data_IF_182297845822
#
_entry.id   IF_182297845822
#
_cell.length_a   1.000
_cell.length_b   1.000
_cell.length_c   1.000
_cell.angle_alpha   90.00
_cell.angle_beta   90.00
_cell.angle_gamma   90.00
#
_symmetry.space_group_name_H-M   'P 1'
#
loop_
_entity.id
_entity.type
_entity.pdbx_description
1 polymer ?
#
# COMPACT_ATOMS: atom_id res chain seq x y z
N UNK A 1 10.96 18.91 7.18
CA UNK A 1 11.31 18.54 9.14
C UNK A 1 9.16 18.25 9.26
N UNK A 2 9.47 17.11 9.71
CA UNK A 2 8.45 16.17 9.79
C UNK A 2 7.51 17.50 11.07
N UNK A 3 6.07 17.85 10.94
CA UNK A 3 5.19 18.13 11.62
C UNK A 3 5.47 17.24 12.68
N UNK A 4 5.33 17.56 13.69
CA UNK A 4 5.09 17.38 15.14
C UNK A 4 3.67 16.17 14.91
N UNK A 5 2.84 15.25 14.69
CA UNK A 5 2.29 14.71 14.56
C UNK A 5 2.15 13.24 15.06
N UNK A 6 1.19 13.28 16.20
CA UNK A 6 1.17 11.81 16.51
C UNK A 6 -0.09 11.00 16.45
N UNK A 7 -0.06 9.88 16.50
CA UNK A 7 -1.40 8.39 16.03
C UNK A 7 -0.71 7.89 17.31
N UNK A 8 -2.26 6.76 17.80
CA UNK A 8 -2.21 5.72 18.34
C UNK A 8 -2.05 4.92 17.44
N UNK A 9 -0.84 3.69 17.42
CA UNK A 9 -0.91 2.50 16.43
C UNK A 9 -1.20 1.23 17.46
N UNK A 10 -2.56 0.98 16.80
CA UNK A 10 -2.81 -0.62 17.56
C UNK A 10 -2.06 -2.00 16.60
N UNK A 11 -1.79 -3.05 17.62
CA UNK A 11 -1.03 -4.20 17.26
C UNK A 11 -2.24 -5.28 17.83
N UNK A 12 -3.12 -5.60 17.07
CA UNK A 12 -4.07 -6.66 17.18
C UNK A 12 -3.62 -8.02 17.93
N UNK A 13 -2.35 -8.29 16.91
CA UNK A 13 -1.73 -9.43 17.42
C UNK A 13 -1.48 -9.91 18.84
N UNK A 14 -1.29 -8.37 19.61
CA UNK A 14 -0.74 -8.45 20.86
C UNK A 14 -2.67 -8.17 21.98
N UNK A 15 -2.98 -8.04 21.30
CA UNK A 15 -4.29 -7.55 22.05
C UNK A 15 -5.32 -8.87 22.50
N UNK A 16 -5.59 -8.87 23.93
CA UNK A 16 -6.31 -9.84 24.90
C UNK A 16 -7.66 -9.62 24.78
N UNK A 17 -7.90 -7.72 24.54
CA UNK A 17 -9.60 -7.44 24.55
C UNK A 17 -9.63 -7.09 26.33
N UNK A 18 -9.00 -6.93 27.12
CA UNK A 18 -8.67 -7.00 28.46
C UNK A 18 -9.65 -5.58 28.63
N UNK A 19 -9.91 -4.70 27.64
CA UNK A 19 -10.78 -3.23 27.80
C UNK A 19 -9.48 -2.37 28.81
N UNK A 20 -8.93 -2.31 29.83
CA UNK A 20 -8.59 -1.35 30.07
C UNK A 20 -7.74 -0.07 30.15
N UNK A 21 -7.87 -0.32 28.38
CA UNK A 21 -7.54 1.23 27.71
C UNK A 21 -8.87 1.83 27.75
N UNK A 22 -10.17 1.09 27.72
CA UNK A 22 -11.80 1.68 27.96
C UNK A 22 -11.88 2.30 29.28
N UNK A 23 -11.55 1.79 30.38
CA UNK A 23 -11.36 2.43 31.41
C UNK A 23 -10.97 3.15 31.99
N UNK A 24 -9.34 3.02 31.60
CA UNK A 24 -8.42 4.27 32.01
C UNK A 24 -8.61 5.41 30.76
N UNK A 25 -9.16 5.93 29.65
CA UNK A 25 -10.01 7.01 29.00
C UNK A 25 -10.86 7.36 29.61
N UNK A 26 -11.62 6.38 30.10
CA UNK A 26 -12.83 6.98 30.98
C UNK A 26 -12.42 7.84 32.48
N UNK A 27 -12.03 7.17 33.24
CA UNK A 27 -11.48 7.44 34.41
C UNK A 27 -10.33 8.76 34.04
N UNK A 28 -9.75 8.80 33.13
CA UNK A 28 -9.22 10.25 32.91
C UNK A 28 -10.12 11.35 32.37
N UNK A 29 -11.08 10.95 31.69
CA UNK A 29 -11.78 12.38 31.03
C UNK A 29 -12.90 12.62 32.34
N UNK A 30 -13.74 11.68 33.27
CA UNK A 30 -14.56 11.95 34.16
C UNK A 30 -14.54 11.56 35.26
N UNK A 31 -12.68 10.70 35.75
CA UNK A 31 -12.51 10.52 37.01
C UNK A 31 -13.62 9.30 37.66
N UNK A 32 -13.79 8.68 36.79
CA UNK A 32 -14.84 7.22 37.38
C UNK A 32 -14.08 6.32 35.39
N UNK A 33 -14.73 5.16 36.63
CA UNK A 33 -14.78 4.38 35.24
C UNK A 33 -15.94 4.06 35.02
N UNK A 34 -16.01 4.44 34.38
CA UNK A 34 -17.47 4.78 33.36
C UNK A 34 -17.61 4.40 31.45
N UNK A 35 -17.74 2.75 31.78
CA UNK A 35 -17.27 3.00 29.48
C UNK A 35 -17.98 3.64 28.87
N UNK A 36 -19.32 3.84 29.03
CA UNK A 36 -19.52 4.73 28.16
C UNK A 36 -19.32 6.71 28.18
N UNK A 37 -18.66 6.94 28.99
CA UNK A 37 -17.13 7.92 28.65
C UNK A 37 -15.94 7.57 27.95
N UNK A 38 -15.96 6.56 27.80
CA UNK A 38 -14.84 6.28 26.92
C UNK A 38 -14.82 6.48 25.16
N UNK A 39 -13.52 7.21 25.24
CA UNK A 39 -13.27 8.01 23.11
C UNK A 39 -12.68 6.63 22.52
N UNK A 40 -12.37 5.84 23.33
CA UNK A 40 -11.84 4.42 22.97
C UNK A 40 -12.69 2.75 23.28
N UNK A 41 -13.00 2.68 22.15
CA UNK A 41 -13.92 0.87 22.47
C UNK A 41 -13.27 0.06 21.96
N UNK A 42 -13.28 -0.92 22.89
CA UNK A 42 -12.76 -2.36 22.25
C UNK A 42 -13.88 -3.54 21.51
N UNK A 43 -13.61 -3.39 20.25
CA UNK A 43 -14.76 -4.63 19.58
C UNK A 43 -14.36 -6.12 19.31
N UNK A 44 -15.16 -6.73 19.31
CA UNK A 44 -14.90 -7.79 19.11
C UNK A 44 -15.80 -8.63 17.84
N UNK A 45 -15.05 -9.10 16.44
CA UNK A 45 -16.19 -9.45 15.34
C UNK A 45 -16.88 -10.64 16.15
N UNK A 46 -17.89 -11.10 15.37
CA UNK A 46 -18.72 -11.92 15.98
C UNK A 46 -18.84 -13.07 15.59
N UNK A 47 -18.13 -13.47 14.09
CA UNK A 47 -17.79 -14.38 12.81
C UNK A 47 -16.41 -15.20 13.36
N UNK A 48 -15.79 -14.50 13.48
CA UNK A 48 -13.92 -14.61 13.26
C UNK A 48 -13.41 -14.34 14.69
N UNK A 49 -14.33 -13.90 15.93
CA UNK A 49 -13.87 -13.49 17.30
C UNK A 49 -12.59 -12.59 17.48
N UNK A 50 -12.16 -12.12 16.02
CA UNK A 50 -11.05 -10.96 15.94
C UNK A 50 -11.40 -9.69 16.81
N UNK A 51 -10.46 -9.29 17.53
CA UNK A 51 -10.28 -8.11 18.43
C UNK A 51 -9.96 -6.91 17.58
N UNK A 52 -11.13 -5.73 17.33
CA UNK A 52 -10.78 -4.70 16.71
C UNK A 52 -10.69 -3.19 17.99
N UNK A 53 -10.32 -2.06 17.27
CA UNK A 53 -10.65 -1.26 18.03
C UNK A 53 -11.23 0.00 17.78
N UNK A 54 -12.23 0.56 18.10
CA UNK A 54 -12.93 1.79 17.45
C UNK A 54 -12.01 3.02 18.52
N UNK A 55 -11.24 3.39 17.89
CA UNK A 55 -10.78 4.84 18.27
C UNK A 55 -10.20 5.90 16.88
N UNK A 56 -10.19 7.20 17.51
CA UNK A 56 -9.24 8.58 16.60
C UNK A 56 -8.26 8.05 15.88
N UNK A 57 -8.26 8.47 14.47
CA UNK A 57 -7.20 8.09 14.00
C UNK A 57 -6.26 9.42 13.18
N UNK A 58 -6.86 10.46 13.98
CA UNK A 58 -6.18 12.17 13.82
C UNK A 58 -6.15 12.29 12.03
N UNK A 59 -7.16 12.01 11.22
CA UNK A 59 -6.82 12.10 10.13
C UNK A 59 -6.58 13.00 9.56
N UNK A 60 -5.60 13.04 8.37
CA UNK A 60 -5.58 14.15 7.82
C UNK A 60 -6.43 15.07 7.07
N UNK A 61 -7.38 14.32 6.35
CA UNK A 61 -8.85 14.71 5.52
C UNK A 61 -10.04 14.00 6.87
N UNK A 62 -10.28 15.08 7.86
CA UNK A 62 -11.19 14.22 8.84
C UNK A 62 -12.89 14.76 8.49
N UNK A 63 -12.99 13.84 7.85
CA UNK A 63 -14.28 13.79 7.52
C UNK A 63 -15.29 14.53 8.71
N UNK A 64 -15.04 13.91 9.85
CA UNK A 64 -16.25 14.45 10.96
C UNK A 64 -15.84 16.16 11.04
N UNK A 65 -14.84 16.79 10.65
CA UNK A 65 -14.56 17.67 10.29
C UNK A 65 -15.34 18.50 9.31
N UNK A 66 -15.60 18.25 8.18
CA UNK A 66 -16.07 18.44 6.88
C UNK A 66 -17.38 18.57 6.96
N UNK A 67 -17.96 17.65 7.77
CA UNK A 67 -19.40 17.58 8.04
C UNK A 67 -20.43 17.85 9.20
N UNK A 68 -19.39 18.87 10.11
CA UNK A 68 -19.38 19.71 11.32
C UNK A 68 -20.76 20.69 10.96
N UNK A 69 -21.54 21.11 10.95
CA UNK A 69 -22.28 22.01 10.56
C UNK A 69 -22.22 23.25 11.28
N UNK A 70 -22.10 22.60 13.14
CA UNK A 70 -21.73 23.72 14.22
C UNK A 70 -20.34 24.48 13.83
N UNK A 71 -19.11 23.71 13.30
CA UNK A 71 -17.79 24.09 12.98
C UNK A 71 -17.29 23.78 14.73
N UNK A 72 -18.11 22.93 15.62
CA UNK A 72 -17.37 22.07 16.43
C UNK A 72 -15.96 21.73 16.50
N UNK A 73 -16.21 20.71 15.32
CA UNK A 73 -15.11 19.90 14.83
C UNK A 73 -13.94 20.45 14.21
N UNK A 74 -12.35 20.79 15.04
CA UNK A 74 -11.53 21.94 13.94
C UNK A 74 -9.99 21.24 13.93
N UNK A 75 -9.76 21.01 13.05
CA UNK A 75 -7.74 20.32 12.82
C UNK A 75 -7.03 21.35 13.14
N UNK A 76 -6.21 21.25 14.33
CA UNK A 76 -5.10 21.98 13.91
C UNK A 76 -3.92 21.37 13.34
N UNK A 77 -3.23 22.06 12.20
CA UNK A 77 -2.32 21.53 11.19
C UNK A 77 -1.21 21.80 11.69
N UNK A 78 -0.81 22.18 13.05
CA UNK A 78 0.82 22.25 13.87
C UNK A 78 0.64 20.95 14.19
N UNK A 79 0.01 20.58 14.87
CA UNK A 79 -0.05 18.85 15.76
C UNK A 79 -0.83 18.33 15.15
N UNK A 80 -1.66 18.14 13.83
CA UNK A 80 -2.50 17.33 13.28
C UNK A 80 -3.86 16.82 14.38
N UNK A 81 -3.82 17.02 15.48
CA UNK A 81 -5.09 16.71 16.53
C UNK A 81 -6.38 17.46 15.50
N UNK A 82 -7.71 16.69 15.95
CA UNK A 82 -8.48 17.38 15.62
C UNK A 82 -9.34 17.71 16.98
N UNK A 83 -9.33 19.03 17.54
CA UNK A 83 -9.91 19.43 18.34
C UNK A 83 -11.32 19.31 18.50
N UNK A 84 -12.35 19.12 19.26
CA UNK A 84 -13.98 19.31 20.09
C UNK A 84 -13.98 20.43 20.56
N UNK A 85 -15.16 21.28 20.32
CA UNK A 85 -15.45 21.95 21.43
C UNK A 85 -16.75 22.18 21.67
N UNK A 86 -17.36 21.50 22.69
CA UNK A 86 -18.45 21.41 23.36
C UNK A 86 -19.63 22.35 23.46
N UNK A 87 -18.62 23.58 23.39
CA UNK A 87 -19.99 24.84 23.50
C UNK A 87 -20.44 24.93 22.42
N UNK A 88 -20.03 24.91 21.04
CA UNK A 88 -20.79 25.12 19.74
C UNK A 88 -21.20 23.57 19.61
N UNK A 89 -21.18 22.38 20.29
CA UNK A 89 -21.50 21.20 19.35
C UNK A 89 -22.90 21.55 20.13
N UNK A 90 -23.80 20.40 18.92
CA UNK A 90 -25.49 20.82 18.88
C UNK A 90 -25.58 19.78 18.65
N UNK A 91 -24.90 18.70 19.27
CA UNK A 91 -25.39 17.20 19.37
C UNK A 91 -26.06 16.21 17.89
N UNK A 92 -25.89 16.62 16.79
CA UNK A 92 -26.62 16.11 15.16
C UNK A 92 -25.99 15.11 15.14
N UNK A 93 -24.93 14.14 15.89
CA UNK A 93 -23.85 13.21 15.43
C UNK A 93 -23.70 12.97 14.20
N UNK A 94 -23.65 14.21 13.17
CA UNK A 94 -23.48 13.64 11.75
C UNK A 94 -22.02 13.67 12.02
N UNK A 95 -20.92 13.50 12.41
CA UNK A 95 -19.41 13.39 13.02
C UNK A 95 -19.03 12.20 12.77
N UNK A 96 -20.63 11.09 13.43
CA UNK A 96 -20.45 9.85 14.09
C UNK A 96 -20.25 9.00 12.81
N UNK A 97 -21.59 9.67 12.16
CA UNK A 97 -22.06 8.94 10.63
C UNK A 97 -20.87 9.21 9.59
N UNK A 98 -20.35 10.04 9.76
CA UNK A 98 -19.26 10.44 9.08
C UNK A 98 -17.78 9.78 9.05
N UNK A 99 -17.90 9.22 10.40
CA UNK A 99 -16.19 8.61 10.65
C UNK A 99 -16.32 7.34 10.23
N UNK A 100 -15.69 6.99 9.15
CA UNK A 100 -15.23 5.87 8.57
C UNK A 100 -14.68 4.51 9.51
N UNK A 101 -14.46 5.17 10.70
CA UNK A 101 -13.49 4.20 11.35
C UNK A 101 -13.84 4.35 13.13
N UNK A 102 -15.31 4.83 13.35
CA UNK A 102 -16.00 4.52 14.63
C UNK A 102 -14.98 5.63 15.52
N UNK A 103 -14.15 6.62 15.00
CA UNK A 103 -13.30 7.27 15.96
C UNK A 103 -14.06 8.37 16.62
N UNK A 104 -15.55 8.47 16.78
CA UNK A 104 -15.87 9.32 17.27
C UNK A 104 -17.22 8.83 17.25
N UNK A 105 -17.46 8.65 18.94
CA UNK A 105 -18.44 8.26 19.68
C UNK A 105 -19.42 9.06 20.20
N UNK A 106 -21.03 8.63 20.50
CA UNK A 106 -21.70 9.12 21.70
C UNK A 106 -21.89 8.61 22.73
N UNK A 107 -21.76 9.63 23.74
CA UNK A 107 -22.10 8.92 25.43
C UNK A 107 -24.02 8.76 24.91
N UNK A 108 -24.01 7.40 25.76
CA UNK A 108 -25.40 6.81 25.49
C UNK A 108 -26.48 7.26 26.21
N UNK A 109 -25.97 7.86 27.46
CA UNK A 109 -27.29 8.83 28.24
C UNK A 109 -26.79 9.79 27.99
N UNK A 110 -25.84 10.99 27.59
CA UNK A 110 -26.68 12.47 27.43
C UNK A 110 -26.31 12.65 25.80
N UNK A 111 -26.09 11.94 24.81
CA UNK A 111 -26.30 12.16 23.32
C UNK A 111 -24.63 12.51 23.52
N UNK A 112 -24.04 13.04 24.02
CA UNK A 112 -22.49 13.97 23.64
C UNK A 112 -21.69 13.44 22.61
N UNK A 113 -21.53 13.80 21.79
CA UNK A 113 -20.35 13.34 21.20
C UNK A 113 -19.04 13.12 22.08
N UNK A 114 -18.35 12.26 22.14
CA UNK A 114 -16.79 11.91 22.66
C UNK A 114 -15.83 11.67 21.23
N UNK A 115 -14.75 12.83 21.54
CA UNK A 115 -13.73 12.60 20.64
C UNK A 115 -11.94 12.14 21.24
N UNK A 116 -11.33 11.58 20.84
CA UNK A 116 -10.06 11.60 21.50
C UNK A 116 -8.95 12.69 21.42
N UNK A 117 -8.45 13.22 22.41
CA UNK A 117 -7.41 14.49 22.10
C UNK A 117 -6.53 14.04 22.47
N UNK A 118 -6.15 12.61 22.28
CA UNK A 118 -5.01 11.96 22.91
C UNK A 118 -4.25 12.57 24.45
N UNK A 119 -5.47 12.98 25.18
CA UNK A 119 -5.64 13.48 26.93
C UNK A 119 -4.46 14.14 27.08
N UNK A 120 -4.35 15.44 26.46
CA UNK A 120 -3.36 16.58 26.35
C UNK A 120 -1.71 16.29 26.11
N UNK A 121 -1.54 15.00 24.57
CA UNK A 121 -0.47 14.99 24.20
C UNK A 121 0.35 13.54 25.19
N UNK A 122 -0.40 13.10 26.19
CA UNK A 122 -0.20 11.70 27.38
C UNK A 122 -1.05 10.81 26.94
N UNK A 123 -1.39 10.16 26.40
CA UNK A 123 -2.83 8.91 26.12
C UNK A 123 -2.36 7.49 27.34
N UNK A 124 -3.87 8.26 28.50
CA UNK A 124 -3.80 7.20 29.49
C UNK A 124 -4.48 5.66 28.79
N UNK A 125 -4.62 5.36 27.68
CA UNK A 125 -4.79 4.41 27.49
C UNK A 125 -4.02 3.41 26.87
N UNK A 126 -2.97 4.24 26.08
CA UNK A 126 -1.48 3.71 26.22
C UNK A 126 -0.95 3.09 27.10
N UNK A 127 -0.79 4.04 28.22
CA UNK A 127 0.14 3.77 29.52
C UNK A 127 -0.66 2.39 30.15
N UNK A 128 -2.24 2.33 30.34
CA UNK A 128 -2.89 1.28 30.43
C UNK A 128 -2.64 0.03 30.26
N UNK A 129 -1.98 -0.26 28.83
CA UNK A 129 -2.34 -1.23 28.50
C UNK A 129 -1.27 -2.37 28.38
N UNK A 130 -1.36 -3.59 28.99
CA UNK A 130 -0.48 -4.31 29.84
C UNK A 130 0.49 -5.03 29.01
N UNK A 131 -0.31 -5.21 27.48
CA UNK A 131 0.41 -6.31 26.46
C UNK A 131 1.13 -5.13 25.47
N UNK A 132 1.04 -3.67 25.63
CA UNK A 132 1.64 -3.25 24.83
C UNK A 132 0.96 -3.12 23.45
N UNK A 133 -0.20 -3.59 23.70
CA UNK A 133 -1.10 -3.28 22.17
C UNK A 133 -1.24 -2.03 21.41
N UNK A 134 -1.55 -0.80 22.44
CA UNK A 134 -1.38 0.52 22.15
C UNK A 134 0.07 0.84 22.47
N UNK A 135 0.40 2.04 21.16
CA UNK A 135 1.73 2.56 21.43
C UNK A 135 1.37 4.12 20.24
N UNK A 136 2.07 5.53 21.25
CA UNK A 136 2.24 6.17 20.60
C UNK A 136 2.97 6.74 19.89
N UNK A 137 3.11 6.29 18.55
CA UNK A 137 4.21 6.94 17.95
C UNK A 137 3.68 8.61 17.27
N UNK A 138 5.27 8.99 17.56
CA UNK A 138 5.19 10.39 17.05
C UNK A 138 5.94 10.09 15.20
N UNK A 139 5.55 11.18 14.84
CA UNK A 139 5.73 11.43 13.41
C UNK A 139 4.35 11.25 12.61
N UNK A 140 4.39 11.70 11.25
CA UNK A 140 3.61 11.69 10.47
C UNK A 140 2.86 10.15 10.45
N UNK A 141 1.70 10.34 10.32
CA UNK A 141 0.67 8.16 9.27
C UNK A 141 0.46 9.09 9.02
N UNK A 142 -0.22 7.48 7.73
CA UNK A 142 -0.63 7.84 6.58
C UNK A 142 -2.31 8.62 6.78
N UNK A 143 -2.81 8.61 7.89
CA UNK A 143 -4.26 9.17 8.61
C UNK A 143 -3.68 10.82 8.69
N UNK A 144 -2.73 10.79 9.16
CA UNK A 144 -2.73 12.53 9.60
C UNK A 144 -1.54 13.35 8.52
N UNK A 145 -1.09 13.07 8.02
CA UNK A 145 -0.30 13.39 6.63
C UNK A 145 -1.07 13.55 5.51
N UNK A 146 -2.30 12.51 5.62
CA UNK A 146 -2.58 12.52 4.20
C UNK A 146 -3.69 14.45 3.12
N UNK A 147 -4.27 14.68 4.53
CA UNK A 147 -4.88 16.04 3.69
C UNK A 147 -3.84 16.66 3.66
N UNK A 148 -2.64 16.88 4.06
CA UNK A 148 -1.69 18.42 4.07
C UNK A 148 -1.18 18.01 2.58
N UNK A 149 -0.82 17.15 1.98
CA UNK A 149 -0.34 16.75 0.75
C UNK A 149 -1.50 16.69 -0.42
N UNK A 150 -1.08 17.38 -1.34
CA UNK A 150 -2.01 17.93 -2.71
C UNK A 150 -2.24 16.73 -3.22
N UNK A 151 -3.54 15.88 -3.68
CA UNK A 151 -4.01 15.26 -4.64
C UNK A 151 -3.68 15.61 -5.83
N UNK A 152 -2.02 14.44 -6.36
CA UNK A 152 -2.23 14.44 -7.87
C UNK A 152 -2.89 14.30 -8.74
N UNK A 153 -3.68 13.57 -8.57
CA UNK A 153 -4.81 12.95 -9.53
C UNK A 153 -6.02 13.47 -9.52
N UNK A 154 -6.63 13.66 -10.40
CA UNK A 154 -8.17 14.30 -10.60
C UNK A 154 -8.90 13.25 -10.32
N UNK A 155 -10.15 13.78 -9.28
CA UNK A 155 -11.55 12.60 -9.24
C UNK A 155 -12.00 12.68 -10.62
N UNK A 156 -12.70 11.30 -10.78
CA UNK A 156 -13.17 10.91 -11.95
C UNK A 156 -12.53 9.97 -12.65
N UNK A 157 -11.95 9.28 -12.63
CA UNK A 157 -11.01 8.08 -13.25
C UNK A 157 -11.29 6.89 -14.19
N UNK A 158 -11.15 6.51 -14.93
CA UNK A 158 -11.55 5.53 -16.14
C UNK A 158 -10.94 4.49 -15.70
N UNK A 159 -10.70 4.40 -14.14
CA UNK A 159 -10.21 3.21 -13.54
C UNK A 159 -11.55 1.84 -13.25
N UNK A 160 -10.81 0.38 -13.21
CA UNK A 160 -12.24 -0.36 -12.78
C UNK A 160 -12.36 0.06 -10.95
N UNK A 161 -13.67 -0.91 -10.52
CA UNK A 161 -14.10 -0.57 -9.28
C UNK A 161 -13.25 -1.39 -8.07
N UNK A 162 -12.44 -1.06 -7.11
CA UNK A 162 -11.24 -1.62 -6.67
C UNK A 162 -9.97 -1.37 -7.32
N UNK A 163 -10.07 -0.93 -8.29
CA UNK A 163 -8.50 -1.04 -8.77
C UNK A 163 -7.17 -0.36 -8.40
N UNK A 164 -6.45 -1.61 -7.62
CA UNK A 164 -4.95 -1.16 -7.28
C UNK A 164 -4.28 -0.52 -7.80
N UNK A 165 -4.31 -0.08 -9.10
CA UNK A 165 -3.39 0.51 -9.86
C UNK A 165 -3.92 2.14 -9.63
N UNK A 166 -4.89 2.53 -9.59
CA UNK A 166 -5.47 4.06 -9.00
C UNK A 166 -5.13 4.45 -7.41
N UNK A 167 -5.26 3.15 -6.52
CA UNK A 167 -4.45 3.16 -4.93
C UNK A 167 -3.35 4.03 -5.13
N UNK A 168 -2.60 3.03 -5.87
CA UNK A 168 -0.86 3.37 -5.76
C UNK A 168 -0.79 4.63 -6.36
N UNK A 169 -0.70 4.83 -7.95
CA UNK A 169 -0.62 6.00 -8.48
C UNK A 169 -1.12 7.19 -7.52
N UNK A 170 -2.07 7.59 -7.10
CA UNK A 170 -2.03 8.36 -6.21
C UNK A 170 -1.85 8.34 -5.07
N UNK A 171 -1.37 7.51 -4.17
CA UNK A 171 -0.21 7.21 -3.11
C UNK A 171 1.17 7.74 -3.18
N UNK A 172 1.42 7.18 -4.34
CA UNK A 172 3.05 7.84 -4.73
C UNK A 172 3.21 8.76 -5.66
N UNK A 173 2.17 9.74 -6.31
CA UNK A 173 2.21 10.98 -6.70
C UNK A 173 1.82 12.06 -5.52
N UNK A 174 1.33 11.31 -4.37
CA UNK A 174 1.26 12.30 -3.05
C UNK A 174 2.29 12.00 -2.44
N UNK A 175 3.22 11.24 -2.44
CA UNK A 175 4.52 10.83 -1.58
C UNK A 175 5.46 11.56 -2.05
N UNK A 176 5.88 11.80 -3.83
CA UNK A 176 6.68 12.51 -4.67
C UNK A 176 6.34 13.86 -4.69
N UNK A 177 5.32 14.45 -4.16
CA UNK A 177 4.99 15.95 -4.79
C UNK A 177 4.48 16.08 -6.42
N UNK A 178 5.10 17.43 -6.89
CA UNK A 178 4.67 17.90 -8.16
C UNK A 178 6.11 18.10 -9.10
N UNK A 179 7.06 17.73 -8.46
CA UNK A 179 8.74 17.93 -9.28
C UNK A 179 8.90 16.67 -9.76
N UNK A 180 8.26 16.37 -10.58
CA UNK A 180 8.36 14.66 -11.45
C UNK A 180 8.10 14.39 -12.64
N UNK A 181 8.30 14.20 -13.61
CA UNK A 181 8.26 13.50 -14.91
C UNK A 181 7.85 11.82 -14.95
N UNK A 182 6.18 11.99 -15.28
CA UNK A 182 5.86 10.63 -15.28
C UNK A 182 5.66 9.93 -16.71
N UNK A 183 6.34 8.85 -16.97
CA UNK A 183 5.95 8.06 -18.10
C UNK A 183 4.95 6.51 -17.58
N UNK A 184 4.07 6.44 -18.76
CA UNK A 184 3.10 5.73 -18.18
C UNK A 184 3.33 5.27 -19.88
N UNK A 185 3.64 3.99 -20.25
CA UNK A 185 2.94 2.74 -21.63
C UNK A 185 1.72 2.80 -21.49
N UNK A 186 1.01 2.42 -22.69
CA UNK A 186 -0.04 1.75 -22.62
C UNK A 186 -0.52 0.64 -21.56
N UNK A 187 -1.82 0.22 -20.76
CA UNK A 187 -1.94 -0.10 -20.35
C UNK A 187 -3.42 -0.14 -19.00
N UNK A 188 -3.20 -0.68 -18.50
CA UNK A 188 -3.96 -0.05 -16.92
C UNK A 188 -3.36 1.09 -16.22
N UNK A 189 -2.61 1.58 -16.66
CA UNK A 189 -2.14 2.83 -15.79
C UNK A 189 -1.84 4.07 -16.48
N UNK A 190 -2.21 3.35 -17.87
CA UNK A 190 -2.75 4.97 -19.21
C UNK A 190 -4.18 5.18 -18.74
N UNK A 191 -4.93 4.35 -18.62
CA UNK A 191 -6.40 4.26 -18.49
C UNK A 191 -6.39 5.37 -17.49
N UNK A 192 -5.82 4.89 -16.09
CA UNK A 192 -5.60 5.93 -14.67
C UNK A 192 -5.10 7.09 -14.65
N UNK A 193 -4.54 7.29 -15.38
CA UNK A 193 -3.41 8.64 -15.43
C UNK A 193 -3.78 9.70 -16.94
N UNK A 194 -3.62 8.80 -18.02
CA UNK A 194 -3.83 9.63 -19.48
C UNK A 194 -4.89 9.86 -20.27
N UNK A 195 -6.24 9.05 -19.50
CA UNK A 195 -7.54 9.54 -20.04
C UNK A 195 -8.52 9.16 -18.99
N UNK A 196 -8.43 10.45 -18.44
CA UNK A 196 -9.37 11.16 -17.66
C UNK A 196 -10.77 10.91 -18.57
N UNK A 197 -11.81 11.56 -17.51
CA UNK A 197 -13.05 11.77 -17.95
C UNK A 197 -13.10 13.06 -18.76
N UNK A 198 -13.59 13.04 -20.28
CA UNK A 198 -14.02 14.32 -21.22
C UNK A 198 -12.44 14.19 -22.27
N UNK A 199 -11.78 13.09 -21.62
CA UNK A 199 -10.50 13.74 -22.79
C UNK A 199 -9.15 13.88 -22.13
N UNK A 200 -9.18 15.05 -20.60
CA UNK A 200 -8.33 15.45 -20.26
C UNK A 200 -7.32 14.51 -19.31
N UNK A 201 -6.21 14.88 -19.41
CA UNK A 201 -4.87 14.01 -18.52
C UNK A 201 -5.31 13.86 -16.80
N UNK A 202 -5.55 12.78 -16.32
CA UNK A 202 -5.69 12.59 -14.67
C UNK A 202 -4.71 13.14 -13.98
N UNK A 203 -3.44 13.77 -14.77
CA UNK A 203 -2.54 13.95 -13.45
C UNK A 203 -2.31 15.34 -13.93
N UNK A 204 -1.80 16.04 -12.26
CA UNK A 204 -1.69 17.19 -12.16
C UNK A 204 -0.37 17.24 -12.71
N UNK A 205 0.96 16.32 -12.97
CA UNK A 205 2.18 16.32 -13.36
C UNK A 205 2.60 16.19 -14.82
N UNK A 206 3.68 16.81 -15.28
CA UNK A 206 4.03 16.18 -16.39
C UNK A 206 3.82 14.65 -16.77
N UNK A 207 3.48 14.05 -17.59
CA UNK A 207 2.80 12.78 -18.37
C UNK A 207 3.53 12.81 -19.74
N UNK A 208 3.74 11.84 -20.32
CA UNK A 208 4.16 11.34 -21.47
C UNK A 208 3.72 9.71 -21.45
N UNK A 209 3.02 9.63 -22.97
CA UNK A 209 2.71 8.03 -22.80
C UNK A 209 4.13 7.43 -24.18
N UNK A 210 4.95 6.56 -23.78
CA UNK A 210 6.00 6.01 -24.48
C UNK A 210 4.98 4.55 -24.83
N UNK A 211 6.03 4.11 -25.84
CA UNK A 211 5.54 2.84 -26.73
C UNK A 211 5.86 1.95 -25.65
N UNK A 212 5.01 0.53 -25.02
CA UNK A 212 5.24 -0.11 -24.45
C UNK A 212 6.36 -0.79 -23.89
N UNK A 213 7.41 -0.44 -25.52
CA UNK A 213 8.90 -1.13 -26.21
C UNK A 213 10.02 -0.34 -25.08
N UNK A 214 9.39 1.02 -24.71
CA UNK A 214 10.55 1.98 -24.55
C UNK A 214 10.48 2.95 -23.40
N UNK A 215 9.46 2.38 -22.46
CA UNK A 215 9.72 3.79 -21.49
C UNK A 215 10.60 4.38 -20.67
N UNK A 216 11.73 3.15 -20.03
CA UNK A 216 12.95 3.30 -19.41
C UNK A 216 14.45 4.18 -20.25
N UNK A 217 14.15 3.49 -21.67
CA UNK A 217 14.81 4.19 -23.14
C UNK A 217 14.44 6.32 -22.97
N UNK A 218 13.08 6.33 -23.24
CA UNK A 218 12.42 7.71 -23.49
C UNK A 218 12.72 8.48 -21.87
N UNK A 219 12.50 7.66 -20.89
CA UNK A 219 13.39 8.45 -19.71
C UNK A 219 14.64 8.60 -19.70
N UNK A 220 14.90 8.02 -19.93
CA UNK A 220 16.33 8.53 -19.73
C UNK A 220 17.18 9.49 -20.82
N UNK A 221 16.32 9.45 -22.11
CA UNK A 221 16.75 10.71 -22.81
C UNK A 221 16.27 12.29 -22.40
N UNK A 222 15.25 11.78 -21.62
CA UNK A 222 14.28 13.17 -20.67
C UNK A 222 15.42 13.41 -19.82
N UNK A 223 15.70 12.33 -18.94
CA UNK A 223 16.17 13.14 -17.82
C UNK A 223 17.55 13.98 -18.50
N UNK A 224 18.80 13.27 -19.69
CA UNK A 224 19.80 13.95 -20.07
C UNK A 224 19.24 15.71 -20.46
N UNK A 225 17.90 15.63 -21.01
CA UNK A 225 17.28 17.12 -21.34
C UNK A 225 17.07 17.84 -19.68
N UNK A 226 16.58 17.67 -18.99
CA UNK A 226 16.52 18.15 -18.04
C UNK A 226 17.43 18.69 -17.01
N UNK A 227 18.68 17.89 -17.25
CA UNK A 227 20.06 18.19 -16.81
C UNK A 227 20.81 19.26 -17.81
N UNK A 228 20.75 19.12 -18.87
CA UNK A 228 20.89 20.14 -19.71
C UNK A 228 20.32 21.44 -19.18
N UNK A 229 19.52 21.47 -19.38
CA UNK A 229 18.77 22.92 -18.71
C UNK A 229 19.06 23.07 -17.61
N UNK A 230 19.38 22.89 -16.59
CA UNK A 230 20.00 22.43 -15.37
C UNK A 230 18.67 22.46 -14.33
N UNK A 231 17.86 21.43 -14.53
CA UNK A 231 16.71 21.13 -13.72
C UNK A 231 16.58 19.52 -13.36
N UNK A 232 16.74 19.63 -12.00
CA UNK A 232 16.72 18.34 -10.98
C UNK A 232 15.48 18.08 -10.90
N UNK A 233 15.00 17.22 -11.98
CA UNK A 233 13.43 16.77 -11.71
C UNK A 233 13.66 15.03 -12.15
N UNK A 234 12.49 14.54 -10.56
CA UNK A 234 12.40 12.95 -10.65
C UNK A 234 11.58 12.81 -12.12
N UNK A 235 12.89 11.34 -12.81
CA UNK A 235 11.66 10.90 -13.66
C UNK A 235 11.25 9.03 -12.86
N UNK A 236 10.01 8.99 -13.19
CA UNK A 236 9.23 8.19 -12.62
C UNK A 236 8.56 7.35 -14.02
N UNK A 237 8.36 6.11 -13.72
CA UNK A 237 8.18 4.81 -14.42
C UNK A 237 6.48 4.63 -14.44
N UNK A 238 5.62 4.43 -14.60
CA UNK A 238 4.43 3.60 -14.07
C UNK A 238 4.50 2.26 -15.25
N UNK A 239 5.30 1.00 -15.44
CA UNK A 239 4.79 0.53 -16.49
C UNK A 239 4.29 -0.89 -15.72
N UNK A 240 3.37 -1.41 -16.34
CA UNK A 240 2.84 -2.94 -16.09
C UNK A 240 3.24 -3.72 -16.54
N UNK A 241 3.19 -5.26 -15.91
CA UNK A 241 4.21 -6.41 -16.09
C UNK A 241 4.39 -6.98 -17.14
N UNK A 242 3.82 -6.95 -18.05
CA UNK A 242 3.63 -7.00 -19.43
C UNK A 242 5.00 -6.36 -20.29
N UNK A 243 4.57 -4.95 -19.60
CA UNK A 243 5.65 -3.76 -20.82
C UNK A 243 6.76 -3.96 -20.09
N UNK A 244 6.83 -4.19 -18.82
CA UNK A 244 8.07 -4.44 -17.96
C UNK A 244 8.90 -5.91 -18.40
N UNK A 245 7.95 -6.76 -18.01
CA UNK A 245 8.87 -7.74 -17.93
C UNK A 245 9.22 -8.71 -19.32
N UNK A 246 8.53 -8.08 -20.17
CA UNK A 246 8.46 -8.88 -22.02
C UNK A 246 8.94 -8.02 -22.85
N UNK A 247 8.07 -6.90 -23.51
CA UNK A 247 8.23 -6.05 -24.39
C UNK A 247 9.36 -4.96 -24.41
N UNK A 248 8.96 -4.33 -23.06
CA UNK A 248 10.02 -3.53 -22.42
C UNK A 248 11.34 -4.01 -21.69
N UNK A 249 11.17 -5.06 -21.71
CA UNK A 249 12.52 -5.47 -20.27
C UNK A 249 14.17 -4.97 -21.53
N UNK A 250 13.92 -5.21 -22.54
CA UNK A 250 15.47 -4.36 -23.23
C UNK A 250 15.57 -3.41 -22.91
N UNK A 251 14.64 -2.53 -22.79
CA UNK A 251 14.77 -1.45 -22.82
C UNK A 251 14.92 -1.24 -21.64
N UNK A 252 14.66 -1.49 -20.37
CA UNK A 252 14.79 -1.53 -19.46
C UNK A 252 16.26 -1.82 -18.60
N UNK A 253 16.96 -3.27 -18.99
CA UNK A 253 17.73 -3.77 -19.07
C UNK A 253 18.93 -2.55 -19.15
N UNK A 254 18.51 -2.28 -20.31
CA UNK A 254 19.92 -1.56 -20.82
C UNK A 254 19.72 0.33 -20.44
N UNK A 255 18.77 0.15 -19.31
CA UNK A 255 18.81 1.59 -18.70
C UNK A 255 19.01 1.35 -17.60
N UNK A 256 19.13 -0.06 -16.95
CA UNK A 256 19.33 -0.42 -15.65
C UNK A 256 21.39 -0.31 -15.97
N UNK A 257 21.73 -1.38 -16.64
CA UNK A 257 23.21 -1.05 -17.04
C UNK A 257 23.67 0.16 -16.91
N UNK A 258 23.41 1.38 -17.67
CA UNK A 258 23.69 2.46 -17.65
C UNK A 258 23.69 3.28 -16.58
N UNK A 259 23.44 2.67 -15.20
CA UNK A 259 23.27 3.52 -14.55
C UNK A 259 22.25 4.85 -14.30
N UNK A 260 21.45 4.92 -15.20
CA UNK A 260 20.23 5.88 -15.48
C UNK A 260 19.51 6.27 -14.50
N UNK A 261 19.24 7.42 -13.68
CA UNK A 261 18.60 8.12 -12.88
C UNK A 261 17.49 8.11 -13.11
N UNK A 262 16.45 7.05 -12.62
CA UNK A 262 14.92 6.95 -12.26
C UNK A 262 14.22 6.20 -11.39
N UNK A 263 12.85 6.22 -11.31
CA UNK A 263 12.86 5.22 -10.17
C UNK A 263 11.26 4.59 -11.00
N UNK A 264 11.47 3.39 -11.40
CA UNK A 264 11.09 2.28 -12.07
C UNK A 264 10.16 1.91 -11.04
N UNK A 265 8.42 1.88 -11.28
CA UNK A 265 7.89 1.32 -10.30
C UNK A 265 6.96 0.14 -11.52
N UNK A 266 7.02 -1.28 -11.47
CA UNK A 266 6.52 -2.42 -12.33
C UNK A 266 5.03 -2.30 -11.42
N UNK A 267 4.00 -2.20 -11.95
CA UNK A 267 2.69 -2.46 -11.40
C UNK A 267 2.75 -4.00 -11.92
N UNK A 268 2.71 -4.94 -11.30
CA UNK A 268 2.42 -6.34 -11.03
C UNK A 268 1.00 -6.95 -11.27
N UNK A 269 -0.21 -6.90 -12.21
CA UNK A 269 -1.25 -7.78 -12.00
C UNK A 269 -1.06 -9.01 -13.04
N UNK A 270 -0.15 -9.73 -12.53
CA UNK A 270 0.30 -10.70 -13.13
C UNK A 270 -0.19 -11.00 -14.65
N UNK A 271 -0.31 -10.05 -15.57
CA UNK A 271 -0.94 -10.09 -17.27
C UNK A 271 -1.07 -9.00 -17.96
N UNK A 272 -1.30 -9.00 -19.09
CA UNK A 272 -2.35 -8.07 -19.70
C UNK A 272 -3.64 -7.56 -19.44
N UNK A 273 -3.93 -7.00 -18.72
CA UNK A 273 -5.32 -7.03 -18.12
C UNK A 273 -6.27 -6.10 -18.77
N UNK A 274 -5.69 -4.53 -19.37
CA UNK A 274 -6.24 -3.87 -20.01
C UNK A 274 -6.69 -4.08 -21.33
N UNK A 275 -5.82 -5.30 -22.38
CA UNK A 275 -6.31 -5.90 -23.21
C UNK A 275 -7.04 -7.11 -23.75
N UNK A 276 -7.37 -7.49 -22.37
CA UNK A 276 -8.01 -8.77 -22.11
C UNK A 276 -7.54 -9.66 -21.20
N UNK A 277 -6.73 -9.60 -20.43
CA UNK A 277 -6.32 -10.53 -19.63
C UNK A 277 -5.80 -11.84 -20.61
N UNK A 278 -4.33 -11.33 -21.14
CA UNK A 278 -3.53 -12.57 -21.74
C UNK A 278 -2.34 -12.56 -20.85
N UNK A 279 -1.76 -13.55 -20.92
CA UNK A 279 -0.79 -13.52 -19.81
C UNK A 279 0.45 -12.91 -20.18
N UNK A 280 1.22 -12.79 -19.11
CA UNK A 280 2.86 -12.68 -19.21
C UNK A 280 3.74 -13.15 -18.54
N UNK A 281 4.47 -12.49 -19.11
CA UNK A 281 5.80 -13.61 -17.98
C UNK A 281 5.82 -13.52 -16.61
N UNK A 282 5.29 -12.53 -15.61
CA UNK A 282 5.17 -12.95 -14.65
C UNK A 282 3.50 -13.43 -14.18
N UNK A 283 2.88 -13.51 -14.71
CA UNK A 283 1.78 -14.40 -14.75
C UNK A 283 2.57 -16.22 -13.87
N UNK A 284 1.33 -16.67 -12.59
CA UNK A 284 2.26 -17.60 -12.25
C UNK A 284 1.74 -18.95 -13.03
N UNK A 285 2.05 -19.99 -12.24
CA UNK A 285 2.16 -20.99 -12.84
C UNK A 285 0.24 -21.76 -12.44
N UNK A 286 -0.50 -22.37 -12.93
CA UNK A 286 -1.27 -22.44 -12.69
C UNK A 286 -2.89 -21.31 -13.11
N UNK A 287 -2.24 -20.32 -13.07
CA UNK A 287 -3.53 -19.22 -13.96
C UNK A 287 -3.92 -19.44 -14.68
N UNK A 288 -5.25 -19.14 -14.70
CA UNK A 288 -6.19 -18.79 -16.37
C UNK A 288 -5.88 -17.80 -16.61
N UNK A 289 -5.37 -17.21 -17.62
CA UNK A 289 -5.78 -16.00 -18.75
C UNK A 289 -6.33 -16.56 -20.04
N UNK A 290 -6.62 -15.29 -20.73
CA UNK A 290 -7.46 -15.33 -22.12
C UNK A 290 -6.25 -16.53 -23.20
N UNK A 291 -5.29 -16.33 -22.89
CA UNK A 291 -4.32 -17.23 -23.47
C UNK A 291 -3.68 -18.37 -22.85
N UNK A 292 -4.30 -18.89 -21.47
CA UNK A 292 -3.77 -19.88 -21.09
C UNK A 292 -5.34 -20.49 -20.47
N UNK A 293 -5.86 -20.92 -21.34
CA UNK A 293 -7.14 -20.95 -21.04
C UNK A 293 -7.45 -22.49 -19.95
N UNK A 294 -8.19 -22.77 -19.45
CA UNK A 294 -8.48 -23.99 -18.73
C UNK A 294 -9.68 -24.87 -19.87
N UNK A 295 -9.56 -26.25 -20.05
CA UNK A 295 -9.92 -26.90 -20.59
C UNK A 295 -9.51 -28.58 -20.00
N UNK A 296 -9.75 -30.04 -21.14
CA UNK A 296 -9.19 -30.85 -20.68
C UNK A 296 -7.54 -31.13 -20.64
N UNK A 297 -7.25 -30.42 -21.76
CA UNK A 297 -5.64 -30.38 -21.56
C UNK A 297 -4.72 -29.10 -21.04
N UNK A 298 -5.39 -28.42 -21.49
CA UNK A 298 -4.66 -27.37 -20.79
C UNK A 298 -5.47 -27.03 -19.06
N UNK A 299 -4.56 -26.57 -18.42
CA UNK A 299 -4.78 -26.21 -17.05
C UNK A 299 -4.67 -25.18 -16.39
N UNK A 300 -4.83 -23.89 -17.29
CA UNK A 300 -4.06 -22.69 -17.34
C UNK A 300 -2.55 -22.54 -17.09
N UNK A 301 -1.96 -21.92 -16.97
CA UNK A 301 -0.19 -21.55 -17.37
C UNK A 301 0.84 -22.72 -16.71
N UNK A 302 1.37 -23.17 -17.87
CA UNK A 302 2.57 -24.57 -17.57
C UNK A 302 3.99 -24.12 -17.15
N UNK A 303 4.20 -23.03 -17.41
CA UNK A 303 5.45 -22.37 -16.53
C UNK A 303 5.25 -21.58 -15.79
N UNK A 304 6.64 -21.80 -14.96
CA UNK A 304 6.62 -20.49 -13.63
C UNK A 304 6.81 -19.18 -13.93
N UNK A 305 6.35 -17.94 -12.72
CA UNK A 305 6.39 -16.39 -13.23
C UNK A 305 8.39 -16.17 -13.81
N UNK A 306 8.47 -15.50 -14.37
CA UNK A 306 9.81 -14.85 -14.29
C UNK A 306 9.83 -13.92 -13.25
N UNK A 307 10.74 -14.18 -12.05
CA UNK A 307 11.14 -13.32 -10.85
C UNK A 307 11.39 -11.88 -10.96
N UNK A 308 11.08 -11.29 -12.04
CA UNK A 308 11.77 -9.53 -12.35
C UNK A 308 12.69 -9.14 -11.05
N UNK A 309 12.05 -8.94 -10.00
CA UNK A 309 12.86 -8.19 -8.86
C UNK A 309 14.15 -8.70 -8.50
N UNK A 310 14.16 -9.86 -8.80
CA UNK A 310 15.69 -10.47 -8.83
C UNK A 310 16.63 -10.47 -9.69
N UNK A 311 15.97 -10.22 -11.13
CA UNK A 311 16.92 -10.26 -11.85
C UNK A 311 17.40 -8.38 -12.49
N UNK A 312 16.41 -7.60 -11.32
CA UNK A 312 16.90 -6.61 -11.25
C UNK A 312 18.12 -6.02 -10.23
N UNK A 313 17.85 -6.75 -9.17
CA UNK A 313 19.76 -7.24 -8.30
C UNK A 313 20.37 -7.52 -9.55
N UNK A 314 20.28 -8.63 -9.97
CA UNK A 314 21.79 -8.75 -10.98
C UNK A 314 22.02 -7.68 -12.29
N UNK A 315 21.25 -6.46 -12.34
CA UNK A 315 21.20 -5.64 -13.53
C UNK A 315 21.80 -4.48 -12.42
N UNK A 316 22.12 -4.28 -11.05
CA UNK A 316 23.27 -3.30 -10.27
C UNK A 316 22.11 -2.42 -10.07
N UNK A 317 21.03 -2.54 -9.77
CA UNK A 317 20.45 -1.06 -9.72
C UNK A 317 20.82 -0.56 -8.11
N UNK A 318 20.69 0.38 -7.90
CA UNK A 318 20.66 1.44 -6.61
C UNK A 318 19.87 0.60 -5.51
N UNK A 319 19.04 0.60 -6.10
CA UNK A 319 17.59 -0.12 -5.28
C UNK A 319 16.50 -0.91 -5.59
N UNK A 320 16.22 -1.84 -5.03
CA UNK A 320 15.54 -3.05 -5.45
C UNK A 320 14.16 -3.80 -4.73
N UNK A 321 13.31 -2.99 -5.00
CA UNK A 321 12.50 -3.81 -3.58
C UNK A 321 10.92 -4.47 -4.59
N UNK A 322 10.25 -5.24 -3.68
CA UNK A 322 8.89 -5.58 -3.86
C UNK A 322 7.94 -5.22 -2.79
N UNK A 323 7.08 -4.58 -3.26
CA UNK A 323 6.00 -4.38 -2.25
C UNK A 323 4.47 -4.07 -2.35
N UNK A 324 3.75 -4.05 -1.71
CA UNK A 324 1.81 -3.90 -1.64
C UNK A 324 1.53 -3.12 -0.89
N UNK A 325 0.68 -2.12 -2.20
CA UNK A 325 -0.17 -1.36 -1.39
C UNK A 325 -1.23 -2.01 0.15
N UNK A 326 -1.51 -3.62 0.52
CA UNK A 326 -1.91 -3.74 1.25
C UNK A 326 -1.12 -3.59 2.44
N UNK A 327 0.18 -3.43 2.66
CA UNK A 327 0.89 -2.42 3.45
C UNK A 327 1.68 -1.50 3.08
N UNK A 328 1.15 -0.24 3.34
CA UNK A 328 1.25 1.08 2.60
C UNK A 328 2.64 1.43 3.45
N UNK A 329 2.56 1.39 4.60
CA UNK A 329 3.96 2.08 5.57
C UNK A 329 5.13 1.12 5.06
N UNK A 330 4.78 0.42 5.16
CA UNK A 330 6.17 -0.90 4.42
C UNK A 330 6.35 -0.18 2.57
N UNK A 331 5.41 0.24 1.81
CA UNK A 331 5.27 0.65 0.88
C UNK A 331 6.15 2.12 0.57
N UNK A 332 5.43 3.10 1.59
CA UNK A 332 6.01 4.47 1.54
C UNK A 332 7.91 4.72 2.28
N UNK A 333 8.10 3.46 3.30
CA UNK A 333 9.55 3.57 3.53
C UNK A 333 10.67 3.58 2.20
N UNK A 334 9.74 2.24 1.50
CA UNK A 334 10.44 1.73 0.08
C UNK A 334 10.46 2.33 -0.74
N UNK A 335 9.18 3.41 -1.12
CA UNK A 335 9.52 4.68 -1.98
C UNK A 335 10.21 5.78 -1.66
N UNK A 336 10.07 5.92 -0.54
CA UNK A 336 11.42 7.35 0.29
C UNK A 336 12.46 6.67 -0.14
N UNK A 337 13.50 5.25 -0.01
CA UNK A 337 14.35 4.98 -0.26
C UNK A 337 14.68 4.95 -1.56
N UNK A 338 13.52 4.48 -2.61
CA UNK A 338 13.86 4.30 -4.15
C UNK A 338 13.96 6.03 -4.93
N UNK A 339 12.94 7.04 -4.29
CA UNK A 339 13.71 8.39 -4.50
C UNK A 339 14.68 8.98 -4.37
N UNK A 340 15.43 8.44 -2.73
CA UNK A 340 17.11 8.69 -2.86
C UNK A 340 17.85 7.99 -3.75
N UNK A 341 17.79 6.26 -4.22
CA UNK A 341 18.11 5.77 -4.76
C UNK A 341 18.44 6.60 -5.92
N UNK A 342 16.76 6.72 -6.84
CA UNK A 342 17.19 7.51 -7.81
C UNK A 342 17.84 8.95 -8.17
N UNK A 343 18.50 9.66 -7.32
CA UNK A 343 19.32 10.67 -7.68
C UNK A 343 20.78 9.81 -7.76
N UNK A 344 20.96 9.05 -7.83
CA UNK A 344 22.39 7.99 -8.32
C UNK A 344 22.03 6.85 -9.30
N UNK A 345 21.44 6.47 -9.47
CA UNK A 345 21.26 5.69 -10.62
C UNK A 345 19.97 4.98 -10.83
N UNK A 346 18.93 4.25 -11.29
CA UNK A 346 18.16 2.87 -11.25
C UNK A 346 17.55 2.32 -9.71
N UNK A 347 16.50 3.33 -9.44
CA UNK A 347 15.74 2.37 -8.58
C UNK A 347 14.43 1.84 -9.44
N UNK A 348 14.55 0.60 -8.65
CA UNK A 348 13.27 -0.21 -9.00
C UNK A 348 12.26 -0.63 -7.52
N UNK A 349 11.03 -0.56 -8.28
CA UNK A 349 10.25 -1.32 -6.92
C UNK A 349 9.23 -1.99 -8.06
N UNK A 350 9.07 -3.13 -7.66
CA UNK A 350 7.84 -4.02 -8.05
C UNK A 350 6.68 -4.25 -7.26
N UNK A 351 5.38 -3.93 -7.26
CA UNK A 351 4.45 -3.91 -6.89
C UNK A 351 3.24 -4.86 -7.14
N UNK A 352 3.49 -5.49 -6.24
CA UNK A 352 2.42 -6.43 -6.35
C UNK A 352 0.92 -5.75 -6.23
N UNK A 353 -0.35 -5.99 -7.33
CA UNK A 353 -1.15 -4.88 -7.80
C UNK A 353 -2.35 -6.15 -7.77
N UNK A 354 -3.39 -6.75 -7.06
CA UNK A 354 -3.86 -7.55 -7.43
C UNK A 354 -5.08 -6.67 -8.45
N UNK A 355 -5.99 -7.54 -9.10
CA UNK A 355 -6.78 -6.99 -10.36
C UNK A 355 -8.24 -7.53 -10.10
N UNK A 356 -9.18 -7.08 -9.78
CA UNK A 356 -10.66 -7.55 -9.34
C UNK A 356 -11.16 -8.19 -10.38
N UNK A 357 -11.19 -7.21 -11.81
CA UNK A 357 -11.45 -7.50 -12.95
C UNK A 357 -10.78 -9.23 -13.40
N UNK A 358 -9.94 -8.80 -13.56
CA UNK A 358 -8.74 -10.15 -14.01
C UNK A 358 -9.18 -11.49 -13.44
N UNK A 359 -8.81 -11.20 -11.92
CA UNK A 359 -8.85 -12.19 -10.95
C UNK A 359 -10.11 -13.04 -10.69
N UNK A 360 -11.04 -11.94 -11.03
CA UNK A 360 -12.45 -12.25 -10.55
C UNK A 360 -12.85 -13.18 -9.23
N UNK A 361 -12.57 -11.52 -8.40
CA UNK A 361 -13.17 -11.27 -6.72
C UNK A 361 -13.92 -9.91 -6.76
N UNK A 362 -14.56 -9.96 -5.26
CA UNK A 362 -15.02 -8.89 -5.37
C UNK A 362 -14.22 -7.60 -5.13
N UNK A 363 -14.58 -7.00 -5.59
CA UNK A 363 -13.69 -5.25 -5.44
C UNK A 363 -13.70 -5.28 -3.92
N UNK A 364 -14.15 -5.12 -3.36
CA UNK A 364 -14.22 -4.82 -1.57
C UNK A 364 -12.90 -5.66 -0.98
N UNK A 365 -12.70 -6.96 -1.78
CA UNK A 365 -11.78 -7.91 -1.12
C UNK A 365 -10.07 -7.31 -1.47
N UNK A 366 -10.04 -6.14 -2.06
CA UNK A 366 -8.35 -6.25 -2.56
C UNK A 366 -7.43 -6.07 -1.82
N UNK A 367 -7.74 -5.54 -0.61
CA UNK A 367 -7.19 -5.60 0.67
C UNK A 367 -6.39 -6.79 1.31
N UNK A 368 -7.53 -7.61 1.21
CA UNK A 368 -7.81 -9.13 2.01
C UNK A 368 -6.55 -9.87 1.35
N UNK A 369 -7.28 -9.62 -0.34
CA UNK A 369 -6.37 -10.58 -1.27
C UNK A 369 -4.54 -10.38 -1.05
N UNK A 370 -4.17 -8.84 -1.07
CA UNK A 370 -3.47 -8.45 -1.07
C UNK A 370 -2.23 -8.89 0.79
N UNK A 371 -3.05 -8.60 1.49
CA UNK A 371 -2.51 -9.32 2.75
C UNK A 371 -2.53 -10.89 2.86
N UNK A 372 -3.56 -11.90 2.00
CA UNK A 372 -3.42 -13.12 2.15
C UNK A 372 -1.43 -13.40 1.22
N UNK A 373 -1.75 -12.88 0.16
CA UNK A 373 -0.88 -12.86 -0.85
C UNK A 373 0.74 -12.85 0.01
N UNK A 374 0.81 -11.65 0.69
CA UNK A 374 2.22 -11.44 1.45
C UNK A 374 2.13 -12.37 2.74
N UNK A 375 1.14 -13.23 3.70
CA UNK A 375 1.08 -13.63 4.91
C UNK A 375 1.41 -15.38 4.08
N UNK A 376 1.05 -15.68 2.91
CA UNK A 376 1.02 -17.16 2.80
C UNK A 376 2.57 -16.87 1.93
N UNK A 377 3.47 -16.13 1.88
CA UNK A 377 5.05 -15.91 0.98
C UNK A 377 5.06 -16.21 -0.07
N UNK A 378 3.72 -15.78 -1.22
CA UNK A 378 3.19 -15.90 -2.56
C UNK A 378 4.11 -14.40 -3.01
N UNK A 379 3.85 -13.62 -2.18
CA UNK A 379 4.41 -12.44 -2.64
C UNK A 379 5.26 -11.72 -1.18
N UNK A 380 6.60 -12.26 -0.80
CA UNK A 380 7.71 -11.78 0.03
C UNK A 380 8.28 -10.76 0.13
N UNK A 381 8.03 -9.60 1.04
CA UNK A 381 8.12 -8.20 1.19
C UNK A 381 9.51 -8.05 1.40
N UNK A 382 10.32 -7.58 0.45
CA UNK A 382 11.90 -7.82 0.95
C UNK A 382 12.26 -6.20 0.39
N UNK A 383 13.58 -5.54 0.65
CA UNK A 383 14.36 -4.78 -0.17
C UNK A 383 15.88 -5.23 -0.25
N UNK A 384 16.49 -4.36 -1.96
CA UNK A 384 17.72 -4.49 -1.63
C UNK A 384 18.22 -3.36 -1.75
N UNK A 385 19.57 -2.93 -1.22
CA UNK A 385 20.49 -1.79 -1.96
C UNK A 385 22.02 -1.71 -1.96
N UNK A 386 22.31 -1.63 -3.15
CA UNK A 386 22.97 -2.04 -3.88
C UNK A 386 24.57 -1.87 -3.11
N UNK A 387 24.64 -1.14 -2.05
CA UNK A 387 25.75 -0.94 -1.12
C UNK A 387 25.73 -1.87 -0.25
N UNK A 388 24.62 -2.39 0.55
CA UNK A 388 24.54 -3.49 1.42
C UNK A 388 24.85 -4.79 0.72
N UNK A 389 24.78 -4.92 -0.41
CA UNK A 389 25.01 -6.24 -1.46
C UNK A 389 23.87 -7.39 -0.77
N UNK A 390 23.38 -6.84 0.00
CA UNK A 390 22.08 -8.39 0.55
C UNK A 390 20.81 -8.09 0.93
N UNK A 391 19.90 -9.33 0.28
CA UNK A 391 18.44 -8.81 0.41
C UNK A 391 18.02 -8.71 2.44
N UNK A 392 16.99 -7.76 2.37
CA UNK A 392 16.43 -7.93 4.02
C UNK A 392 14.95 -7.90 3.68
N UNK A 393 14.28 -8.72 4.37
CA UNK A 393 12.95 -8.57 4.31
C UNK A 393 12.26 -7.83 5.53
N UNK A 394 11.37 -7.16 4.78
CA UNK A 394 10.57 -5.90 5.67
C UNK A 394 9.26 -6.71 6.12
N UNK A 395 8.92 -7.59 6.05
CA UNK A 395 7.60 -8.99 6.70
C UNK A 395 8.31 -9.90 6.85
N UNK A 396 8.11 -10.34 7.97
CA UNK A 396 8.04 -11.61 8.62
C UNK A 396 8.05 -13.12 7.43
N UNK A 397 8.67 -14.11 7.23
CA UNK A 397 8.31 -14.80 6.29
C UNK A 397 8.49 -16.18 6.91
N UNK A 398 8.51 -16.00 8.25
CA UNK A 398 8.65 -17.39 9.09
C UNK A 398 6.58 -17.82 9.46
N UNK A 399 6.48 -19.05 9.58
CA UNK A 399 5.38 -19.82 9.73
C UNK A 399 4.10 -19.20 9.10
N UNK A 400 4.60 -19.42 7.52
CA UNK A 400 3.05 -18.61 6.37
C UNK A 400 2.31 -19.20 6.36
N UNK A 401 1.17 -18.96 6.35
CA UNK A 401 -0.40 -19.52 6.14
C UNK A 401 -0.18 -20.68 5.03
N UNK A 402 -0.88 -21.74 4.98
CA UNK A 402 -1.05 -22.35 3.44
C UNK A 402 -1.69 -21.58 2.09
N UNK A 403 -0.66 -21.99 1.38
CA UNK A 403 -0.86 -20.99 -0.27
C UNK A 403 -2.18 -21.23 -0.61
N UNK A 404 -3.43 -22.15 -0.17
CA UNK A 404 -4.93 -22.17 -0.13
C UNK A 404 -5.83 -21.31 0.59
N UNK A 405 -4.70 -20.29 1.28
CA UNK A 405 -5.83 -19.19 1.95
C UNK A 405 -5.61 -17.98 1.04
N UNK A 406 -4.68 -18.07 0.34
CA UNK A 406 -4.71 -16.93 -0.97
C UNK A 406 -5.67 -17.27 -2.15
N UNK A 407 -4.93 -18.63 -2.16
CA UNK A 407 -5.53 -18.90 -3.72
C UNK A 407 -6.85 -19.23 -3.82
N UNK A 408 -7.68 -19.97 -2.98
CA UNK A 408 -9.25 -19.96 -2.99
C UNK A 408 -9.93 -18.70 -2.83
N UNK A 409 -9.26 -17.07 -2.75
CA UNK A 409 -10.02 -15.72 -3.06
C UNK A 409 -10.41 -15.52 -4.38
N UNK A 410 -9.85 -15.94 -5.16
CA UNK A 410 -8.80 -15.73 -6.88
C UNK A 410 -9.73 -16.53 -7.74
N UNK A 411 -10.67 -16.32 -8.38
CA UNK A 411 -11.52 -16.80 -9.39
C UNK A 411 -11.01 -17.14 -10.45
N UNK A 412 -9.03 -16.83 -10.79
CA UNK A 412 -8.23 -17.92 -11.40
C UNK A 412 -7.54 -18.32 -11.74
N UNK A 413 -8.16 -19.06 -10.28
CA UNK A 413 -7.64 -20.39 -9.81
C UNK A 413 -8.18 -21.42 -8.81
N UNK A 414 -9.91 -21.64 -9.57
CA UNK A 414 -10.60 -22.24 -9.06
C UNK A 414 -10.73 -23.68 -9.41
N UNK A 415 -10.06 -23.54 -10.76
CA UNK A 415 -9.91 -25.32 -11.31
C UNK A 415 -8.53 -25.70 -10.87
N UNK A 416 -7.77 -25.46 -9.83
CA UNK A 416 -6.30 -25.85 -9.53
C UNK A 416 -6.77 -26.91 -8.51
N UNK A 417 -6.53 -28.54 -9.07
CA UNK A 417 -6.21 -29.21 -8.31
C UNK A 417 -5.41 -29.74 -7.05
N UNK A 418 -5.36 -30.98 -6.35
CA UNK A 418 -4.28 -30.66 -5.23
C UNK A 418 -2.69 -30.75 -5.68
N UNK A 419 -2.99 -31.45 -6.46
CA UNK A 419 -1.22 -31.91 -7.36
C UNK A 419 -0.59 -30.12 -7.85
N UNK A 420 -1.33 -29.45 -8.57
CA UNK A 420 -1.02 -28.17 -8.89
C UNK A 420 -0.96 -27.35 -7.72
N UNK A 421 -1.46 -27.30 -7.02
CA UNK A 421 -1.40 -26.95 -5.43
C UNK A 421 0.04 -26.96 -4.69
N UNK A 422 0.02 -28.06 -4.66
CA UNK A 422 1.32 -28.57 -4.31
C UNK A 422 2.61 -28.14 -4.74
N UNK A 423 2.63 -28.03 -6.64
CA UNK A 423 3.16 -27.44 -7.36
C UNK A 423 3.74 -25.93 -6.77
N UNK A 424 2.64 -24.88 -6.71
CA UNK A 424 2.71 -23.85 -6.31
C UNK A 424 3.47 -23.74 -4.71
N UNK A 425 3.40 -24.23 -3.78
CA UNK A 425 3.39 -24.05 -2.50
C UNK A 425 5.16 -24.53 -2.87
N UNK A 426 5.41 -25.55 -3.38
CA UNK A 426 6.89 -25.79 -3.91
C UNK A 426 7.82 -25.07 -4.27
N UNK A 427 7.38 -23.90 -5.25
CA UNK A 427 7.88 -22.93 -6.06
C UNK A 427 7.68 -21.60 -5.10
N UNK A 428 6.89 -21.53 -4.01
CA UNK A 428 6.79 -20.31 -3.16
C UNK A 428 8.37 -20.86 -2.44
N UNK A 429 8.06 -22.26 -1.37
CA UNK A 429 8.98 -22.32 -0.74
C UNK A 429 10.52 -22.36 -1.47
N UNK A 430 11.01 -22.91 -2.62
CA UNK A 430 12.29 -22.48 -3.58
C UNK A 430 12.45 -21.24 -3.28
N UNK A 431 11.17 -20.29 -3.77
CA UNK A 431 11.81 -18.62 -3.44
C UNK A 431 12.19 -18.16 -2.21
N UNK A 432 11.18 -18.05 -1.52
CA UNK A 432 11.57 -18.31 -0.25
C UNK A 432 13.54 -18.38 0.13
N UNK A 433 13.38 -19.77 -0.15
CA UNK A 433 14.82 -19.83 0.20
C UNK A 433 16.03 -19.65 -0.23
N UNK A 434 16.19 -19.65 -1.84
CA UNK A 434 16.75 -18.69 -2.59
C UNK A 434 17.00 -16.90 -2.10
N UNK A 435 15.71 -16.58 -1.84
CA UNK A 435 15.92 -15.42 -0.65
C UNK A 435 16.66 -14.91 -0.15
N UNK A 436 16.23 -16.16 1.18
CA UNK A 436 17.17 -15.95 2.36
C UNK A 436 19.04 -16.24 1.75
N UNK A 437 18.87 -16.97 1.10
CA UNK A 437 20.71 -17.43 0.57
C UNK A 437 21.22 -16.06 -0.03
N UNK A 438 20.51 -14.98 -0.19
CA UNK A 438 20.96 -13.49 -0.92
C UNK A 438 20.70 -12.52 0.74
N UNK A 439 20.05 -12.79 1.71
CA UNK A 439 20.21 -12.34 3.22
C UNK A 439 21.95 -11.82 3.53
N UNK A 440 21.48 -11.05 4.58
CA UNK A 440 23.04 -10.84 5.51
C UNK A 440 23.65 -12.46 5.47
N UNK A 441 24.73 -12.78 5.78
CA UNK A 441 25.42 -13.99 6.33
C UNK A 441 25.31 -14.42 7.62
N UNK A 442 24.53 -15.08 7.97
CA UNK A 442 24.44 -15.57 9.23
C UNK A 442 25.60 -15.81 10.08
N UNK A 443 26.71 -15.83 9.66
CA UNK A 443 28.40 -16.18 10.14
C UNK A 443 28.46 -14.98 10.88
N UNK A 444 28.33 -14.15 10.45
CA UNK A 444 29.36 -12.89 11.06
C UNK A 444 28.36 -12.25 12.37
N UNK A 445 27.63 -12.70 12.72
CA UNK A 445 27.21 -12.74 13.79
C UNK A 445 27.23 -13.61 15.80
N UNK A 446 28.19 -14.48 15.36
CA UNK A 446 28.60 -15.56 16.29
C UNK A 446 30.06 -14.41 17.14
#
# INVERSE_FOLDING_TARGET
>A
MGKGYKTIAFHAEKCDGCKRCVDACAQFHVGKVEPEHSRIQVTRDRESGAIGLALCRQCGEPACVTNCPASSLVKDLQTGVVHWDETRCVACQLCTLACPYSGITCNSVTGQVMKCDFCGGDPACVKACPLGALELKSGASLYNEWGDLEDLVVPGLSSCLGCNSELLVRHTLRRIGSDVVVATPPGCIAGVGAVGVNGFFAFKTPVFHPLLTNTAAMLAGTRRYYKRIGRDVLMLAFAGDGGTADVGFQSLSGAAERGEQMLYICVDNEGYMNTGVQRSSTTPYGAWTSTTPVGPVLRGKTREAKYLPLIMVMHNCEYVATASTSFMEDYYAKLDKGIEAAKRGMAYIHVFSPCPTGWRYPPGKLIEVGRKAVQTNIVPLWEFEYREGHIRFTHPIENPLPVQAYLSLIGKYRHLDEKQISTIQEQRDKKIEMLKNLGPDRTAAA
#
